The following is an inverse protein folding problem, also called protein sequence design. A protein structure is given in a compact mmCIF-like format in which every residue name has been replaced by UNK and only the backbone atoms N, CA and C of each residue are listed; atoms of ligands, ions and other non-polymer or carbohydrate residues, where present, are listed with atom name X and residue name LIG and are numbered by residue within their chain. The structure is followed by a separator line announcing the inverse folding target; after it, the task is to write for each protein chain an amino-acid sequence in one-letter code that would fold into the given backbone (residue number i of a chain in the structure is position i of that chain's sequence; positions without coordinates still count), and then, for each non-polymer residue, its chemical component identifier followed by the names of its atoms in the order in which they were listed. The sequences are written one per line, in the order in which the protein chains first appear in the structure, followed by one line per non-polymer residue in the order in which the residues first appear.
data_IF_153420255098
#
_entry.id   IF_153420255098
#
_cell.length_a   1.000
_cell.length_b   1.000
_cell.length_c   1.000
_cell.angle_alpha   90.00
_cell.angle_beta   90.00
_cell.angle_gamma   90.00
#
_symmetry.space_group_name_H-M   'P 1'
#
loop_
_entity.id
_entity.type
_entity.pdbx_description
1 polymer ?
#
# COMPACT_ATOMS: atom_id res chain seq x y z
N UNK A 1 6.49 -1.72 5.79
CA UNK A 1 6.35 -3.34 4.94
C UNK A 1 5.39 -2.26 3.68
N UNK A 2 4.73 -3.86 2.79
CA UNK A 2 4.08 -3.36 1.79
C UNK A 2 2.64 -2.72 1.71
N UNK A 3 2.42 -4.27 2.49
CA UNK A 3 0.89 -4.25 2.61
C UNK A 3 0.17 -3.87 4.02
N UNK A 4 0.41 -4.50 4.98
CA UNK A 4 0.04 -4.22 6.51
C UNK A 4 0.20 -5.61 7.48
N UNK A 5 -0.59 -5.50 8.31
CA UNK A 5 -0.65 -6.23 9.80
C UNK A 5 -0.74 -7.19 9.38
N UNK A 6 -0.72 -8.53 10.02
CA UNK A 6 -1.43 -9.99 9.92
C UNK A 6 -1.94 -10.20 11.40
N UNK A 7 -2.91 -10.93 11.64
CA UNK A 7 -3.66 -11.71 12.50
C UNK A 7 -2.35 -12.74 13.29
N UNK A 8 -2.02 -13.33 11.81
CA UNK A 8 -0.49 -14.06 12.63
C UNK A 8 0.66 -13.59 12.78
N UNK A 9 0.79 -12.28 12.66
CA UNK A 9 2.47 -11.82 13.59
C UNK A 9 2.65 -11.37 14.72
N UNK A 10 2.73 -12.33 15.76
CA UNK A 10 2.72 -12.37 16.90
C UNK A 10 4.33 -11.73 17.51
N UNK A 11 4.87 -12.03 16.82
CA UNK A 11 6.70 -11.46 16.88
C UNK A 11 7.08 -11.01 15.60
N UNK A 12 8.08 -9.98 15.94
CA UNK A 12 8.67 -9.36 14.71
C UNK A 12 9.72 -10.52 14.41
N UNK A 13 9.79 -11.30 15.11
CA UNK A 13 11.17 -12.85 15.20
C UNK A 13 10.60 -13.38 13.77
N UNK A 14 9.16 -13.71 13.45
CA UNK A 14 8.71 -14.11 13.14
C UNK A 14 8.92 -13.66 11.09
N UNK A 15 9.13 -12.58 10.56
CA UNK A 15 10.05 -11.75 10.06
C UNK A 15 11.34 -12.37 9.59
N UNK A 16 11.72 -12.54 10.44
CA UNK A 16 13.40 -12.67 10.45
C UNK A 16 13.45 -14.40 10.30
N UNK A 17 12.62 -15.17 10.15
CA UNK A 17 12.65 -16.79 9.94
C UNK A 17 11.59 -17.14 8.72
N UNK A 18 11.54 -16.08 8.25
CA UNK A 18 10.74 -16.25 6.80
C UNK A 18 11.75 -16.87 5.50
N UNK A 19 11.85 -18.28 5.42
CA UNK A 19 12.68 -18.68 5.10
C UNK A 19 12.78 -18.23 3.32
N UNK A 20 14.24 -18.23 2.88
CA UNK A 20 14.25 -16.96 1.28
C UNK A 20 15.45 -18.10 0.66
N UNK A 21 14.63 -18.65 -1.12
CA UNK A 21 13.65 -17.85 -2.02
C UNK A 21 12.59 -18.17 -1.11
N UNK A 22 11.36 -17.62 -1.41
CA UNK A 22 9.71 -18.03 -1.10
C UNK A 22 8.72 -17.84 -2.56
N UNK A 23 8.37 -18.03 -2.35
CA UNK A 23 6.78 -17.61 -3.23
C UNK A 23 6.02 -17.56 -2.53
N UNK A 24 5.04 -16.25 -2.76
CA UNK A 24 4.07 -15.47 -1.84
C UNK A 24 3.08 -16.86 -1.73
N UNK A 25 2.53 -17.25 -0.69
CA UNK A 25 1.25 -18.29 -0.46
C UNK A 25 0.10 -17.67 -0.55
N UNK A 26 -0.99 -18.00 -0.71
CA UNK A 26 -2.59 -17.54 -1.14
C UNK A 26 -3.18 -17.32 0.64
N UNK A 27 -2.12 -17.46 1.61
CA UNK A 27 -2.91 -17.30 2.84
C UNK A 27 -1.40 -17.51 4.13
N UNK A 28 -2.31 -16.67 5.10
CA UNK A 28 -0.54 -16.35 6.10
C UNK A 28 0.03 -15.34 6.35
N UNK A 29 0.68 -15.16 7.12
CA UNK A 29 1.95 -14.22 7.46
C UNK A 29 2.01 -13.56 6.27
N UNK A 30 2.98 -14.54 5.30
CA UNK A 30 3.74 -13.34 3.94
C UNK A 30 2.40 -13.19 3.33
N UNK A 31 1.52 -13.16 2.57
CA UNK A 31 0.25 -12.92 2.46
C UNK A 31 0.19 -11.72 2.82
N UNK A 32 -0.45 -11.62 3.83
CA UNK A 32 -0.98 -10.22 4.56
C UNK A 32 -0.31 -9.48 4.80
N UNK A 33 1.32 -9.43 4.88
CA UNK A 33 2.46 -8.43 5.63
C UNK A 33 2.59 -7.78 3.45
N UNK A 34 1.92 -8.29 2.71
CA UNK A 34 1.97 -7.85 1.41
C UNK A 34 0.27 -7.37 0.76
N UNK A 35 -0.67 -8.03 1.45
CA UNK A 35 -1.55 -7.98 0.95
C UNK A 35 -2.89 -6.99 1.57
N UNK A 36 -2.09 -7.13 3.20
CA UNK A 36 -3.50 -6.68 4.21
C UNK A 36 -3.63 -4.88 4.08
N UNK A 37 -4.78 -4.34 4.51
CA UNK A 37 -5.17 -2.99 4.33
C UNK A 37 -5.38 -2.78 5.85
N UNK A 38 -5.20 -1.08 6.21
CA UNK A 38 -5.51 -0.35 7.63
C UNK A 38 -7.21 -0.09 6.43
N UNK A 39 -8.26 -0.11 7.24
CA UNK A 39 -10.03 0.33 7.26
C UNK A 39 -10.06 1.25 8.44
N UNK A 40 -10.85 2.25 8.31
CA UNK A 40 -11.50 2.76 9.76
C UNK A 40 -12.51 2.73 10.02
N UNK A 41 -13.26 1.79 9.30
CA UNK A 41 -14.44 1.16 9.50
C UNK A 41 -14.71 -0.21 10.33
N UNK A 42 -13.47 -0.47 10.37
CA UNK A 42 -13.46 -2.00 10.99
C UNK A 42 -12.90 -2.06 12.41
N UNK A 43 -13.27 -2.35 13.38
CA UNK A 43 -12.45 -2.78 14.52
C UNK A 43 -12.61 -4.06 14.75
N UNK A 44 -10.98 -4.10 15.18
CA UNK A 44 -10.21 -5.60 15.21
C UNK A 44 -9.61 -6.03 13.64
N UNK A 45 -10.30 -7.49 12.94
CA UNK A 45 -10.02 -7.76 11.31
C UNK A 45 -11.21 -7.87 10.66
N UNK A 46 -10.84 -7.73 9.74
CA UNK A 46 -12.21 -7.29 9.05
C UNK A 46 -11.48 -7.81 7.51
N UNK A 47 -12.96 -8.56 6.49
CA UNK A 47 -12.46 -9.01 5.24
C UNK A 47 -12.26 -8.13 3.94
N UNK A 48 -11.08 -8.47 3.72
CA UNK A 48 -10.49 -7.72 2.30
C UNK A 48 -11.41 -7.82 0.94
N UNK A 49 -11.92 -6.40 0.74
CA UNK A 49 -12.51 -6.43 -0.06
C UNK A 49 -12.02 -6.71 -1.59
N UNK A 50 -10.47 -7.14 -1.60
CA UNK A 50 -9.63 -7.20 -2.54
C UNK A 50 -9.79 -8.76 -2.95
N UNK A 51 -10.30 -9.54 -2.10
CA UNK A 51 -10.39 -10.55 -2.35
C UNK A 51 -8.87 -11.74 -2.15
N UNK A 52 -8.09 -11.32 -0.84
CA UNK A 52 -7.03 -11.69 -0.55
C UNK A 52 -6.62 -10.66 0.76
N UNK A 53 -6.14 -11.68 1.72
CA UNK A 53 -5.81 -11.42 3.04
C UNK A 53 -7.33 -10.92 3.88
N UNK A 54 -6.85 -9.34 4.39
CA UNK A 54 -7.53 -9.03 5.31
C UNK A 54 -7.89 -7.59 5.44
N UNK A 55 -8.91 -7.07 6.40
CA UNK A 55 -8.32 -5.28 6.85
C UNK A 55 -8.22 -5.42 8.28
N UNK A 56 -7.20 -4.72 8.87
CA UNK A 56 -7.41 -4.23 9.75
C UNK A 56 -7.38 -2.92 10.76
N UNK A 57 -8.73 -2.62 11.62
CA UNK A 57 -8.44 -1.36 12.65
C UNK A 57 -7.44 -0.75 12.82
N UNK A 58 -7.75 0.37 13.94
CA UNK A 58 -7.05 1.54 14.50
C UNK A 58 -6.56 0.55 15.78
N UNK A 59 -7.59 -0.11 16.47
CA UNK A 59 -6.97 -0.83 17.55
C UNK A 59 -6.05 -1.71 17.27
N UNK A 60 -6.13 -3.04 15.92
CA UNK A 60 -5.21 -4.13 15.88
C UNK A 60 -3.45 -2.83 15.51
N UNK A 61 -3.64 -1.80 14.72
CA UNK A 61 -2.79 -0.92 14.77
C UNK A 61 -2.22 -0.55 16.19
N UNK A 62 -2.65 -0.02 16.78
CA UNK A 62 -2.54 0.51 18.40
C UNK A 62 -1.69 -0.40 18.98
N UNK A 63 -2.40 -1.70 19.23
CA UNK A 63 -2.43 -2.63 19.96
C UNK A 63 -0.48 -3.29 19.71
N UNK A 64 -0.39 -3.56 17.91
CA UNK A 64 0.72 -3.80 17.66
C UNK A 64 1.92 -2.87 17.91
N UNK A 65 1.73 -1.68 17.65
CA UNK A 65 3.02 -0.57 18.03
C UNK A 65 3.32 -0.25 19.13
N UNK A 66 2.68 -0.62 20.32
CA UNK A 66 2.35 -0.57 21.77
C UNK A 66 3.12 -1.81 22.03
N UNK A 67 2.88 -3.28 21.90
CA UNK A 67 3.28 -4.31 22.21
C UNK A 67 5.04 -4.21 21.64
N UNK A 68 5.23 -3.56 20.19
CA UNK A 68 6.41 -3.79 20.05
C UNK A 68 7.41 -2.38 19.78
N UNK A 69 6.99 -1.73 21.03
CA UNK A 69 7.70 -0.56 21.67
C UNK A 69 8.12 0.71 19.79
N UNK A 70 6.69 0.66 19.05
CA UNK A 70 7.20 1.53 17.58
C UNK A 70 6.56 2.59 17.76
N UNK A 71 6.58 3.67 17.01
CA UNK A 71 5.57 4.78 16.98
C UNK A 71 5.33 4.78 15.33
N UNK A 72 5.14 3.93 14.39
CA UNK A 72 4.86 4.76 12.82
C UNK A 72 4.93 3.47 12.22
N UNK A 73 3.87 2.65 11.77
CA UNK A 73 4.04 1.96 10.22
C UNK A 73 3.84 2.76 9.09
N UNK A 74 4.77 2.63 8.45
CA UNK A 74 5.24 2.98 6.76
C UNK A 74 4.70 2.02 6.42
N UNK A 75 3.88 1.88 5.04
CA UNK A 75 3.39 1.36 3.95
C UNK A 75 2.76 1.70 2.93
N UNK A 76 2.96 0.91 1.56
CA UNK A 76 2.56 1.33 0.33
C UNK A 76 0.77 0.97 0.15
N UNK A 77 0.72 0.18 -1.38
CA UNK A 77 -0.24 -0.66 -2.15
C UNK A 77 -1.59 -0.06 -2.22
N UNK A 78 -2.06 0.68 -1.48
CA UNK A 78 -3.27 1.70 -1.54
C UNK A 78 -2.97 3.25 -2.49
N UNK A 79 -3.62 3.38 -3.44
CA UNK A 79 -3.82 4.60 -4.03
C UNK A 79 -4.27 5.66 -2.90
N UNK A 80 -3.79 6.96 -3.04
CA UNK A 80 -4.27 8.06 -2.14
C UNK A 80 -3.93 8.91 -2.52
N UNK A 81 -4.59 9.98 -2.26
CA UNK A 81 -4.99 11.23 -2.89
C UNK A 81 -3.91 12.33 -3.51
N UNK A 82 -3.45 12.43 -2.23
CA UNK A 82 -1.89 13.44 -1.84
C UNK A 82 -0.67 12.68 -1.91
N UNK A 83 -0.94 11.10 -2.59
CA UNK A 83 0.32 9.96 -2.51
C UNK A 83 0.80 10.25 -1.05
N UNK A 84 0.57 10.77 -0.40
CA UNK A 84 0.51 9.95 1.22
C UNK A 84 -0.99 10.20 1.94
N UNK A 85 -1.31 9.29 3.16
CA UNK A 85 -2.36 9.23 3.60
C UNK A 85 -2.25 8.82 5.28
N UNK A 86 -2.38 9.39 6.67
CA UNK A 86 -1.91 8.98 7.79
C UNK A 86 -3.23 8.76 8.15
N UNK A 87 -3.10 7.15 8.85
CA UNK A 87 -4.07 6.54 9.64
C UNK A 87 -4.31 6.78 10.96
N UNK A 88 -5.10 5.84 11.73
CA UNK A 88 -5.33 6.48 13.30
C UNK A 88 -4.30 7.05 14.19
N UNK A 89 -4.15 8.57 14.39
CA UNK A 89 -3.77 9.40 14.92
C UNK A 89 -2.23 9.40 14.67
N UNK A 90 -1.89 9.15 12.75
CA UNK A 90 -0.71 9.33 12.78
C UNK A 90 0.49 8.57 13.01
N UNK A 91 -0.63 7.01 12.98
CA UNK A 91 0.51 5.87 14.21
C UNK A 91 0.49 4.98 12.82
N UNK A 92 0.05 5.34 11.54
CA UNK A 92 0.67 4.36 10.09
C UNK A 92 0.35 5.63 9.20
N UNK A 93 1.36 5.76 8.03
CA UNK A 93 0.96 6.19 6.88
C UNK A 93 1.12 5.49 5.57
N UNK A 94 0.73 5.39 4.63
CA UNK A 94 0.56 5.40 3.60
C UNK A 94 0.90 5.78 2.41
N UNK A 95 2.55 5.06 1.60
CA UNK A 95 2.97 6.06 0.90
C UNK A 95 2.50 5.49 -0.63
N UNK A 96 1.99 6.33 -1.49
CA UNK A 96 2.04 5.82 -2.97
C UNK A 96 2.57 6.74 -3.80
N UNK A 97 3.76 6.14 -5.00
CA UNK A 97 4.65 7.18 -5.55
C UNK A 97 4.75 7.24 -6.82
N UNK A 98 3.26 6.61 -7.58
CA UNK A 98 3.10 6.56 -8.93
C UNK A 98 2.44 8.01 -9.27
N UNK A 99 2.10 8.71 -9.42
CA UNK A 99 1.34 9.82 -10.16
C UNK A 99 0.55 9.68 -11.40
N UNK A 100 -0.75 10.34 -11.19
CA UNK A 100 -2.18 9.54 -12.44
C UNK A 100 -1.74 7.99 -12.56
N UNK A 101 -1.89 7.28 -11.63
CA UNK A 101 -1.90 5.80 -11.31
C UNK A 101 -2.62 5.42 -12.50
N UNK A 102 -2.35 4.50 -13.53
CA UNK A 102 -3.06 4.22 -14.38
C UNK A 102 -3.67 5.00 -15.20
N UNK A 103 -3.09 6.31 -15.36
CA UNK A 103 -3.52 7.11 -16.10
C UNK A 103 -5.48 7.43 -15.77
N UNK A 104 -5.84 6.51 -14.64
CA UNK A 104 -7.25 6.45 -14.28
C UNK A 104 -7.50 7.18 -13.14
N UNK A 105 -6.05 7.52 -12.02
CA UNK A 105 -6.60 8.47 -11.08
C UNK A 105 -5.64 9.80 -11.12
N UNK A 106 -6.16 11.26 -10.49
CA UNK A 106 -5.86 12.15 -10.45
C UNK A 106 -4.47 12.26 -9.28
N UNK A 107 -4.33 11.12 -8.83
CA UNK A 107 -3.25 11.58 -7.27
C UNK A 107 -2.23 11.69 -7.51
N UNK A 108 -1.18 12.26 -7.16
CA UNK A 108 0.35 12.91 -6.75
C UNK A 108 0.66 11.40 -6.30
N UNK A 109 1.80 11.54 -6.40
CA UNK A 109 2.84 10.45 -5.60
C UNK A 109 3.73 11.01 -4.72
N UNK A 110 4.35 10.49 -3.83
CA UNK A 110 4.77 11.39 -2.42
C UNK A 110 5.84 10.10 -2.43
N UNK A 111 7.11 11.16 -1.91
CA UNK A 111 8.09 10.51 -1.01
C UNK A 111 8.16 10.87 0.42
N UNK A 112 8.50 9.32 1.12
CA UNK A 112 8.57 9.95 2.70
C UNK A 112 10.18 10.20 3.00
N UNK A 113 10.80 11.05 3.91
CA UNK A 113 11.81 11.55 4.10
C UNK A 113 12.04 11.43 5.73
N UNK A 114 13.06 10.83 6.51
CA UNK A 114 12.93 10.59 7.60
C UNK A 114 14.60 11.03 8.00
N UNK A 115 14.75 11.98 8.91
CA UNK A 115 15.97 12.48 9.49
C UNK A 115 16.51 11.59 10.51
N UNK A 116 17.49 12.17 11.27
CA UNK A 116 18.83 11.24 12.25
C UNK A 116 17.40 11.82 13.68
N UNK A 117 16.71 12.62 13.40
CA UNK A 117 15.67 12.96 14.73
C UNK A 117 14.46 12.18 14.50
N UNK A 118 14.91 11.83 13.84
CA UNK A 118 13.20 10.53 13.36
C UNK A 118 11.77 11.65 12.40
N UNK A 119 12.22 12.86 12.55
CA UNK A 119 10.98 13.41 11.85
C UNK A 119 10.62 13.43 10.51
N UNK A 120 9.47 13.14 10.49
CA UNK A 120 9.02 13.10 8.83
C UNK A 120 8.65 14.14 8.33
N UNK A 121 9.34 14.36 6.83
CA UNK A 121 8.61 14.54 5.95
C UNK A 121 8.47 14.27 4.64
N UNK A 122 7.46 15.01 3.82
CA UNK A 122 7.04 14.59 3.04
C UNK A 122 7.43 15.52 1.28
N UNK A 123 7.51 14.73 0.41
CA UNK A 123 8.08 15.06 -1.06
C UNK A 123 6.70 14.56 -1.99
N UNK A 124 6.24 16.07 -2.60
CA UNK A 124 5.03 15.63 -3.22
C UNK A 124 5.38 15.98 -4.86
N UNK A 125 4.75 14.89 -5.88
CA UNK A 125 4.99 14.59 -7.26
C UNK A 125 3.70 14.63 -7.97
N UNK A 126 3.34 15.83 -8.23
CA UNK A 126 2.21 16.02 -9.19
C UNK A 126 2.04 15.20 -10.23
N UNK A 127 0.54 15.22 -10.48
CA UNK A 127 0.88 14.24 -12.14
C UNK A 127 0.96 15.26 -12.97
N UNK A 128 1.54 14.97 -14.06
CA UNK A 128 2.18 15.81 -15.29
C UNK A 128 0.96 16.14 -16.19
N UNK A 129 0.97 17.33 -16.41
CA UNK A 129 -0.50 17.92 -17.15
C UNK A 129 0.03 17.50 -18.86
N UNK A 130 -0.42 16.55 -19.17
CA UNK A 130 -0.08 16.79 -20.95
C UNK A 130 -0.77 17.63 -21.57
N UNK A 131 -0.21 18.48 -21.74
CA UNK A 131 -0.59 19.41 -23.04
C UNK A 131 -1.11 19.13 -23.91
N UNK A 132 -2.15 18.49 -24.66
CA UNK A 132 -2.73 18.40 -25.48
C UNK A 132 -2.18 19.32 -26.90
N UNK A 133 -2.19 20.48 -26.37
CA UNK A 133 -1.74 21.18 -27.67
C UNK A 133 -0.55 21.44 -28.40
N UNK A 134 0.36 20.85 -27.71
CA UNK A 134 2.08 20.23 -28.78
C UNK A 134 2.45 19.22 -29.26
N UNK A 135 1.21 18.44 -29.41
CA UNK A 135 1.00 16.93 -30.09
C UNK A 135 0.21 17.15 -31.38
N UNK A 136 0.72 18.25 -32.30
CA UNK A 136 0.39 18.44 -33.35
C UNK A 136 1.35 17.43 -34.58
N UNK A 137 1.71 16.30 -33.85
CA UNK A 137 2.50 15.13 -34.47
C UNK A 137 1.99 13.75 -34.42
N UNK A 138 1.50 13.11 -35.44
CA UNK A 138 0.72 12.15 -35.38
C UNK A 138 0.82 11.20 -34.17
N UNK A 139 -0.25 11.02 -33.47
CA UNK A 139 -0.20 9.85 -32.68
C UNK A 139 -0.35 8.27 -33.05
N UNK A 140 1.01 7.36 -32.72
CA UNK A 140 0.47 6.31 -32.46
C UNK A 140 0.42 5.72 -31.34
N UNK A 141 -1.21 5.64 -30.96
CA UNK A 141 -1.14 4.87 -30.05
C UNK A 141 -0.66 3.86 -29.88
N UNK A 142 0.15 3.69 -28.74
CA UNK A 142 0.61 2.47 -28.09
C UNK A 142 -0.60 1.37 -27.62
N UNK A 143 -0.71 0.77 -28.25
CA UNK A 143 -2.13 0.00 -27.78
C UNK A 143 -2.05 -0.70 -26.21
N UNK A 144 -3.00 -0.93 -25.80
CA UNK A 144 -3.60 -1.17 -24.45
C UNK A 144 -3.23 -2.71 -24.47
N UNK A 145 -2.68 -3.02 -23.80
CA UNK A 145 -2.74 -4.72 -23.44
C UNK A 145 -3.92 -5.34 -23.23
N UNK A 146 -4.64 -5.81 -24.18
CA UNK A 146 -6.03 -6.41 -23.97
C UNK A 146 -6.40 -7.10 -22.74
N UNK A 147 -6.84 -6.77 -22.08
CA UNK A 147 -7.28 -8.15 -20.76
C UNK A 147 -6.93 -9.31 -20.62
N UNK A 148 -6.48 -9.82 -19.55
CA UNK A 148 -5.98 -11.32 -19.36
C UNK A 148 -7.43 -12.15 -19.10
N UNK A 149 -7.22 -12.98 -19.88
CA UNK A 149 -8.46 -14.35 -20.11
C UNK A 149 -8.82 -14.29 -18.60
N UNK A 150 -10.14 -14.65 -18.54
CA UNK A 150 -10.65 -14.83 -16.47
C UNK A 150 -10.14 -16.45 -17.12
N UNK A 151 -9.47 -16.84 -16.13
CA UNK A 151 -9.90 -18.14 -15.98
C UNK A 151 -11.06 -18.55 -15.52
N UNK A 152 -11.30 -19.80 -16.40
CA UNK A 152 -12.65 -20.65 -16.75
C UNK A 152 -12.29 -21.55 -15.95
N UNK A 153 -13.72 -21.71 -15.12
CA UNK A 153 -14.07 -23.06 -14.41
C UNK A 153 -13.96 -24.30 -14.71
N UNK A 154 -12.67 -25.18 -13.73
CA UNK A 154 -13.33 -26.35 -13.92
C UNK A 154 -12.08 -27.22 -12.56
#
# INVERSE_FOLDING_TARGET
MHGGLSPELNSLDQLREITRPTEIPDYGLLCDLLWSDPDSDVQGWGTSDRGVSCTFGADKLVEFLEKNELDLICRAHQVVEDGYEFFAQRRLVTIFSAPNYCGEFDNAGALLSIDESLLCSFEILKPLEYNKSKAGGASTMRPVPKKLPKAGNA
#
